data_IF_881788679522
#
_entry.id   IF_881788679522
#
_cell.length_a   1.000
_cell.length_b   1.000
_cell.length_c   1.000
_cell.angle_alpha   90.00
_cell.angle_beta   90.00
_cell.angle_gamma   90.00
#
_symmetry.space_group_name_H-M   'P 1'
#
loop_
_entity.id
_entity.type
_entity.pdbx_description
1 polymer ?
#
# COMPACT_ATOMS: atom_id res chain seq x y z
N UNK A 1 12.82 23.51 -46.05
CA UNK A 1 13.54 24.23 -44.74
C UNK A 1 12.53 25.08 -43.97
N UNK A 2 12.65 24.46 -42.63
CA UNK A 2 11.90 25.48 -41.59
C UNK A 2 10.83 26.20 -41.47
N UNK A 3 9.44 25.94 -41.04
CA UNK A 3 8.70 26.46 -40.39
C UNK A 3 8.95 26.85 -38.79
N UNK A 4 9.30 27.88 -38.32
CA UNK A 4 9.43 28.19 -37.07
C UNK A 4 8.45 29.44 -36.96
N UNK A 5 7.18 29.07 -36.36
CA UNK A 5 6.40 30.26 -36.10
C UNK A 5 6.97 30.94 -34.42
N UNK A 6 7.50 32.17 -35.13
CA UNK A 6 7.31 33.26 -34.03
C UNK A 6 6.77 33.38 -32.61
N UNK A 7 6.70 32.80 -32.18
CA UNK A 7 5.82 33.27 -30.31
C UNK A 7 6.72 34.29 -30.05
N UNK A 8 6.03 34.85 -30.17
CA UNK A 8 6.01 36.58 -29.81
C UNK A 8 6.01 36.13 -28.16
N UNK A 9 7.50 36.50 -27.05
CA UNK A 9 6.73 36.80 -25.52
C UNK A 9 5.72 37.36 -25.47
N UNK A 10 4.98 36.91 -24.58
CA UNK A 10 4.22 37.47 -24.01
C UNK A 10 3.93 38.67 -23.47
N UNK A 11 3.47 39.75 -23.27
CA UNK A 11 3.42 41.36 -23.12
C UNK A 11 4.54 41.56 -21.44
N UNK A 12 5.43 42.56 -21.03
CA UNK A 12 6.20 42.56 -19.86
C UNK A 12 4.70 42.88 -18.89
N UNK A 13 4.47 41.94 -17.96
CA UNK A 13 4.24 41.25 -16.70
C UNK A 13 4.98 42.62 -15.92
N UNK A 14 5.13 44.13 -16.13
CA UNK A 14 5.51 45.16 -15.09
C UNK A 14 4.36 45.94 -14.63
N UNK A 15 4.42 45.67 -13.19
CA UNK A 15 3.16 46.82 -12.98
C UNK A 15 2.15 46.40 -11.39
N UNK A 16 2.04 45.19 -11.29
CA UNK A 16 0.95 44.55 -10.67
C UNK A 16 2.00 43.78 -9.06
N UNK A 17 3.06 43.08 -9.42
CA UNK A 17 3.90 42.53 -8.68
C UNK A 17 4.76 44.13 -8.02
N UNK A 18 5.17 45.04 -8.96
CA UNK A 18 6.02 45.89 -8.22
C UNK A 18 5.83 46.31 -7.62
N UNK A 19 4.29 46.92 -7.50
CA UNK A 19 3.64 48.20 -6.80
C UNK A 19 3.55 46.95 -5.60
N UNK A 20 2.86 46.03 -5.67
CA UNK A 20 3.26 45.24 -4.14
C UNK A 20 4.54 45.28 -3.19
N UNK A 21 5.64 45.21 -3.75
CA UNK A 21 6.57 44.97 -3.06
C UNK A 21 7.01 46.42 -3.08
N UNK A 22 7.00 47.42 -3.54
CA UNK A 22 7.15 49.25 -3.31
C UNK A 22 5.83 49.58 -1.89
N UNK A 23 4.83 48.77 -1.89
CA UNK A 23 3.91 49.10 -0.81
C UNK A 23 4.38 48.43 0.54
N UNK A 24 5.54 47.22 0.47
CA UNK A 24 5.59 46.95 1.22
C UNK A 24 6.09 47.18 2.84
N UNK A 25 6.97 48.36 1.76
CA UNK A 25 8.21 48.73 2.62
C UNK A 25 7.88 50.20 3.48
N UNK A 26 6.29 50.85 3.09
CA UNK A 26 5.98 51.59 3.54
C UNK A 26 4.40 51.02 5.00
N UNK A 27 3.95 50.32 4.88
CA UNK A 27 3.74 49.49 6.31
C UNK A 27 4.11 48.86 7.10
N UNK A 28 4.62 50.23 8.29
CA UNK A 28 4.99 50.16 9.12
C UNK A 28 3.55 49.62 10.21
N UNK A 29 2.85 48.80 10.07
CA UNK A 29 1.79 47.92 10.65
C UNK A 29 2.49 47.20 10.81
N UNK A 30 2.52 46.70 12.67
CA UNK A 30 3.16 45.77 12.79
C UNK A 30 1.89 44.56 13.10
N UNK A 31 2.01 43.75 11.63
CA UNK A 31 1.34 42.82 11.68
C UNK A 31 1.25 41.43 12.96
N UNK A 32 0.63 42.12 14.04
CA UNK A 32 0.19 41.12 15.12
C UNK A 32 -0.69 40.03 14.68
N UNK A 33 0.58 38.78 14.48
CA UNK A 33 -0.08 37.56 14.48
C UNK A 33 -1.31 37.06 15.30
N UNK A 34 -2.48 37.31 14.85
CA UNK A 34 -3.66 36.93 15.36
C UNK A 34 -3.33 35.59 16.05
N UNK A 35 -2.92 35.53 17.57
CA UNK A 35 -3.02 34.20 18.15
C UNK A 35 -4.31 33.34 18.11
N UNK A 36 -3.78 32.60 16.98
CA UNK A 36 -5.21 31.45 16.87
C UNK A 36 -4.65 30.60 18.25
N UNK A 37 -5.96 30.23 18.34
CA UNK A 37 -6.28 29.71 19.49
C UNK A 37 -6.04 28.16 19.31
N UNK A 38 -4.46 27.63 19.59
CA UNK A 38 -4.36 26.25 19.53
C UNK A 38 -5.15 25.51 20.37
N UNK A 39 -5.89 25.18 19.29
CA UNK A 39 -6.81 23.81 19.85
C UNK A 39 -5.81 22.65 20.15
N UNK A 40 -5.98 22.26 21.24
CA UNK A 40 -5.02 20.93 21.18
C UNK A 40 -5.53 20.04 20.03
N UNK A 41 -4.87 19.19 19.01
CA UNK A 41 -5.11 18.85 18.40
C UNK A 41 -5.57 17.32 18.90
N UNK A 42 -6.95 16.76 18.67
CA UNK A 42 -7.68 16.21 19.51
C UNK A 42 -6.81 14.85 18.90
N UNK A 43 -6.04 14.25 20.02
CA UNK A 43 -5.45 13.33 19.88
C UNK A 43 -5.99 12.00 19.19
N UNK A 44 -6.03 11.71 17.72
CA UNK A 44 -6.93 10.39 17.35
C UNK A 44 -6.02 9.96 17.89
N UNK A 45 -7.13 8.90 19.04
CA UNK A 45 -6.42 7.79 19.66
C UNK A 45 -5.93 6.55 18.94
N UNK A 46 -4.91 6.75 19.40
CA UNK A 46 -4.07 5.45 18.45
C UNK A 46 -5.36 4.02 18.77
N UNK A 47 -6.24 4.11 17.54
CA UNK A 47 -6.71 2.70 17.52
C UNK A 47 -6.12 1.52 17.73
N UNK A 48 -6.49 1.19 19.21
CA UNK A 48 -5.65 -0.16 19.28
C UNK A 48 -5.27 -1.16 17.84
N UNK A 49 -4.06 -1.11 17.79
CA UNK A 49 -3.84 -1.60 16.42
C UNK A 49 -3.39 -3.62 17.29
N UNK A 50 -4.57 -4.12 17.85
CA UNK A 50 -4.72 -5.34 18.31
C UNK A 50 -3.89 -6.17 17.40
N UNK A 51 -2.07 -6.30 17.40
CA UNK A 51 -1.17 -7.04 16.78
C UNK A 51 -1.80 -8.55 16.67
N UNK A 52 -2.01 -9.57 15.76
CA UNK A 52 -2.62 -10.60 15.95
C UNK A 52 -1.63 -11.27 16.09
N UNK A 53 -1.78 -11.82 17.18
CA UNK A 53 -1.33 -12.85 18.02
C UNK A 53 -0.22 -13.91 17.37
N UNK A 54 0.48 -14.17 17.21
CA UNK A 54 1.66 -15.29 16.07
C UNK A 54 1.17 -16.91 16.56
N UNK A 55 1.04 -17.41 15.08
CA UNK A 55 0.58 -18.68 14.87
C UNK A 55 1.93 -19.78 15.16
N UNK A 56 2.23 -20.24 16.21
CA UNK A 56 3.43 -21.09 16.00
C UNK A 56 2.75 -22.84 15.61
N UNK A 57 3.29 -23.69 14.62
CA UNK A 57 3.23 -25.05 14.00
C UNK A 57 4.36 -26.06 14.46
N UNK A 58 4.14 -27.20 14.85
CA UNK A 58 5.53 -27.83 15.18
C UNK A 58 6.28 -28.57 14.11
N UNK A 59 6.98 -28.54 13.80
CA UNK A 59 7.54 -29.68 12.69
C UNK A 59 8.88 -30.24 13.67
N UNK A 60 8.54 -32.07 13.77
CA UNK A 60 9.69 -32.80 14.07
C UNK A 60 9.90 -32.09 16.06
N UNK A 61 8.39 -31.98 16.50
CA UNK A 61 8.82 -31.41 17.62
C UNK A 61 9.38 -29.81 17.75
N UNK A 62 9.75 -29.23 16.79
CA UNK A 62 10.38 -27.97 16.81
C UNK A 62 9.37 -26.80 16.52
N UNK A 63 9.07 -25.59 17.38
CA UNK A 63 8.31 -24.56 16.84
C UNK A 63 8.99 -23.75 16.46
N UNK A 64 8.01 -23.62 15.11
CA UNK A 64 7.89 -22.52 14.18
C UNK A 64 7.14 -21.63 14.04
N UNK A 65 7.52 -19.98 14.30
CA UNK A 65 6.56 -19.25 14.07
C UNK A 65 6.16 -19.20 12.63
N UNK A 66 4.57 -19.13 12.29
CA UNK A 66 4.49 -18.30 10.78
C UNK A 66 4.49 -17.37 10.72
N UNK A 67 4.87 -16.74 9.48
CA UNK A 67 4.63 -15.26 9.40
C UNK A 67 3.30 -14.90 9.52
N UNK A 68 3.08 -13.70 9.89
CA UNK A 68 1.92 -13.11 9.49
C UNK A 68 1.78 -12.28 8.64
N UNK A 69 0.42 -12.07 7.81
CA UNK A 69 -0.29 -11.60 6.88
C UNK A 69 -0.23 -9.94 7.52
N UNK A 70 0.40 -9.00 6.34
CA UNK A 70 0.54 -7.57 6.06
C UNK A 70 -1.15 -7.25 6.32
N UNK A 71 -1.37 -5.94 7.06
CA UNK A 71 -2.44 -5.47 7.15
C UNK A 71 -2.84 -4.18 5.86
N UNK A 72 -3.86 -4.42 5.32
CA UNK A 72 -4.04 -3.46 4.48
C UNK A 72 -3.95 -2.24 5.10
N UNK A 73 -3.20 -1.21 3.70
CA UNK A 73 -3.00 0.39 3.74
C UNK A 73 -4.48 0.79 4.01
N UNK A 74 -4.51 1.57 5.05
CA UNK A 74 -5.52 2.86 5.21
C UNK A 74 -5.60 4.17 4.70
N UNK A 75 -4.15 4.37 4.69
CA UNK A 75 -3.09 5.70 3.79
C UNK A 75 -3.48 6.01 2.81
N UNK A 76 -4.39 5.67 1.68
CA UNK A 76 -4.43 5.59 0.22
C UNK A 76 -4.83 7.02 -0.39
N UNK A 77 -3.75 8.00 -0.73
CA UNK A 77 -4.02 9.14 -0.97
C UNK A 77 -4.32 9.31 -2.28
N UNK A 78 -4.37 8.14 -3.02
CA UNK A 78 -4.69 8.17 -4.54
C UNK A 78 -3.77 8.68 -5.48
N UNK A 79 -2.95 10.26 -5.25
CA UNK A 79 -2.23 10.95 -5.59
C UNK A 79 -1.38 10.69 -6.49
N UNK A 80 -0.71 9.37 -6.70
CA UNK A 80 0.28 9.12 -7.56
C UNK A 80 1.78 9.10 -7.47
N UNK A 81 2.06 9.04 -6.12
CA UNK A 81 3.48 9.32 -5.40
C UNK A 81 4.90 8.03 -5.98
N UNK A 82 5.63 8.68 -5.94
CA UNK A 82 6.74 7.51 -6.41
C UNK A 82 6.91 6.21 -5.57
N UNK A 83 6.08 6.33 -4.36
CA UNK A 83 6.02 5.16 -3.45
C UNK A 83 4.87 5.22 -3.22
N UNK A 84 3.94 4.05 -4.07
CA UNK A 84 2.95 4.06 -3.51
C UNK A 84 2.55 2.70 -2.20
N UNK A 85 1.69 3.52 -1.82
CA UNK A 85 1.21 2.25 -0.28
C UNK A 85 1.24 0.38 -0.31
N UNK A 86 0.28 0.82 -1.73
CA UNK A 86 0.01 -0.45 -2.62
C UNK A 86 1.47 -1.15 -2.84
N UNK A 87 2.06 -0.28 -3.98
CA UNK A 87 3.69 -1.12 -3.79
C UNK A 87 4.49 -1.28 -2.75
N UNK A 88 4.30 -1.05 -1.56
CA UNK A 88 4.99 -1.80 -0.05
C UNK A 88 4.37 -3.12 0.27
N UNK A 89 2.84 -2.53 0.30
CA UNK A 89 2.20 -3.78 0.67
C UNK A 89 2.52 -4.95 0.16
N UNK A 90 2.47 -4.50 -1.35
CA UNK A 90 2.54 -5.93 -2.20
C UNK A 90 3.98 -6.71 -1.91
N UNK A 91 5.30 -5.52 -1.96
CA UNK A 91 6.48 -6.41 -1.58
C UNK A 91 6.22 -7.06 -0.28
N UNK A 92 5.76 -6.45 1.01
CA UNK A 92 5.21 -7.17 2.59
C UNK A 92 4.39 -8.37 2.01
N UNK A 93 3.64 -8.62 1.05
CA UNK A 93 2.85 -9.63 0.82
C UNK A 93 3.73 -11.11 -0.05
N UNK A 94 4.55 -9.98 -0.89
CA UNK A 94 5.28 -11.35 -1.89
C UNK A 94 6.58 -11.29 -0.71
N UNK A 95 7.50 -11.59 0.41
CA UNK A 95 8.07 -11.44 1.26
C UNK A 95 6.91 -12.99 2.05
N UNK A 96 5.91 -12.06 3.02
CA UNK A 96 4.69 -12.99 3.41
C UNK A 96 4.97 -14.41 2.42
N UNK A 97 4.85 -14.22 1.40
CA UNK A 97 4.13 -15.71 0.32
C UNK A 97 5.67 -16.15 0.26
N UNK A 98 6.37 -15.79 0.25
CA UNK A 98 8.19 -16.73 -0.09
C UNK A 98 8.22 -17.47 1.55
N UNK A 99 8.00 -16.54 2.95
CA UNK A 99 8.05 -17.22 3.92
C UNK A 99 7.15 -18.34 4.18
N UNK A 100 6.51 -18.63 3.67
CA UNK A 100 5.27 -19.41 3.62
C UNK A 100 5.07 -20.88 2.97
N UNK A 101 6.18 -19.99 1.86
CA UNK A 101 6.58 -21.00 0.61
C UNK A 101 7.51 -21.98 1.15
N UNK A 102 8.57 -21.25 2.07
CA UNK A 102 10.07 -21.76 2.40
C UNK A 102 10.05 -22.86 3.92
N UNK A 103 8.28 -22.82 4.87
CA UNK A 103 7.95 -23.71 5.60
C UNK A 103 7.45 -24.57 5.45
N UNK A 104 6.48 -24.43 4.11
CA UNK A 104 5.97 -25.71 3.56
C UNK A 104 6.80 -27.04 2.77
N UNK A 105 8.26 -26.44 2.07
CA UNK A 105 9.17 -26.92 1.55
C UNK A 105 10.08 -27.78 2.66
N UNK A 106 10.18 -27.22 3.58
CA UNK A 106 10.36 -27.82 4.94
C UNK A 106 9.61 -29.06 5.11
N UNK A 107 8.05 -29.06 5.30
CA UNK A 107 7.46 -29.82 5.68
C UNK A 107 7.59 -30.98 4.24
N UNK A 108 7.46 -30.84 3.45
CA UNK A 108 7.25 -31.41 1.91
C UNK A 108 8.32 -32.52 2.39
N UNK A 109 9.54 -31.73 2.69
CA UNK A 109 10.92 -32.45 2.62
C UNK A 109 11.27 -33.20 3.94
N UNK A 110 10.77 -32.87 5.12
CA UNK A 110 9.92 -33.80 6.20
C UNK A 110 9.60 -34.70 6.25
N UNK A 111 8.70 -35.00 5.09
CA UNK A 111 7.80 -36.40 5.09
C UNK A 111 6.40 -35.78 5.94
N UNK A 112 6.44 -34.48 5.94
CA UNK A 112 4.89 -34.70 7.67
C UNK A 112 3.94 -34.04 6.71
N UNK A 113 2.71 -34.21 7.21
CA UNK A 113 1.75 -33.54 6.43
C UNK A 113 1.60 -32.01 6.55
N UNK A 114 1.37 -31.17 5.45
CA UNK A 114 0.92 -29.63 5.53
C UNK A 114 -0.24 -28.99 6.67
N UNK A 115 0.62 -28.63 7.30
CA UNK A 115 -0.45 -27.80 8.28
C UNK A 115 -1.48 -27.52 7.52
N UNK A 116 -2.99 -26.93 8.12
CA UNK A 116 -4.12 -25.91 7.48
C UNK A 116 -3.88 -24.63 6.86
N UNK A 117 -2.89 -24.12 7.87
CA UNK A 117 -2.43 -22.45 8.51
C UNK A 117 -1.78 -22.33 7.21
N UNK A 118 -0.86 -23.22 6.85
CA UNK A 118 0.10 -23.09 5.51
C UNK A 118 -0.99 -22.97 4.16
N UNK A 119 -1.72 -24.05 3.99
CA UNK A 119 -2.71 -24.50 2.63
C UNK A 119 -3.74 -23.85 2.83
N UNK A 120 -3.31 -22.20 2.39
CA UNK A 120 -4.17 -21.03 2.11
C UNK A 120 -4.56 -21.49 0.64
N UNK A 121 -4.64 -22.79 -0.01
CA UNK A 121 -5.61 -23.01 -1.34
C UNK A 121 -6.53 -21.70 -1.64
N UNK A 122 -6.55 -21.20 -2.63
CA UNK A 122 -7.80 -20.29 -2.58
C UNK A 122 -8.97 -21.17 -2.32
N UNK A 123 -9.49 -20.55 -1.42
CA UNK A 123 -10.97 -21.13 -1.34
C UNK A 123 -11.82 -21.08 -2.43
N UNK A 124 -12.22 -22.65 -2.81
CA UNK A 124 -12.90 -22.92 -4.35
C UNK A 124 -14.35 -22.36 -4.68
N UNK A 125 -14.61 -22.09 -3.05
CA UNK A 125 -15.85 -21.20 -3.29
C UNK A 125 -15.77 -19.77 -2.98
N UNK A 126 -14.72 -18.85 -3.54
CA UNK A 126 -14.90 -18.20 -3.45
C UNK A 126 -14.26 -17.58 -5.69
N UNK A 127 -14.32 -18.80 -6.09
CA UNK A 127 -13.81 -18.70 -7.64
C UNK A 127 -15.02 -18.05 -8.33
N UNK A 128 -15.21 -17.13 -9.16
CA UNK A 128 -16.23 -16.82 -10.36
C UNK A 128 -16.49 -18.10 -11.02
N UNK A 129 -18.20 -18.37 -10.78
CA UNK A 129 -19.05 -19.58 -11.28
C UNK A 129 -18.54 -19.67 -12.44
N UNK A 130 -17.97 -18.63 -13.64
CA UNK A 130 -17.64 -18.96 -14.98
C UNK A 130 -16.24 -20.12 -14.87
N UNK A 131 -15.31 -19.36 -13.99
CA UNK A 131 -13.73 -20.28 -13.72
C UNK A 131 -14.08 -21.48 -13.41
N UNK A 132 -15.11 -21.43 -12.65
CA UNK A 132 -15.19 -22.95 -11.67
C UNK A 132 -15.58 -24.12 -13.00
N UNK A 133 -17.07 -23.98 -13.43
CA UNK A 133 -17.29 -24.26 -14.75
C UNK A 133 -16.20 -24.78 -15.70
N UNK A 134 -15.57 -23.71 -16.04
CA UNK A 134 -14.24 -23.69 -17.27
C UNK A 134 -13.20 -25.27 -16.51
N UNK A 135 -12.31 -24.64 -15.33
CA UNK A 135 -11.66 -25.79 -14.72
C UNK A 135 -12.47 -27.41 -14.54
N UNK A 136 -14.01 -27.42 -14.18
CA UNK A 136 -14.35 -28.61 -14.40
C UNK A 136 -14.86 -29.34 -15.92
N UNK A 137 -14.81 -28.53 -16.47
CA UNK A 137 -14.52 -29.14 -17.91
C UNK A 137 -13.29 -29.57 -18.39
N UNK A 138 -12.21 -28.77 -18.38
CA UNK A 138 -11.22 -29.23 -18.18
C UNK A 138 -10.38 -30.92 -17.50
N UNK A 139 -10.81 -30.61 -16.15
CA UNK A 139 -10.87 -31.92 -15.24
C UNK A 139 -11.08 -33.25 -16.00
N UNK A 140 -12.15 -33.19 -16.76
CA UNK A 140 -13.27 -33.88 -17.26
C UNK A 140 -12.51 -34.14 -18.63
N UNK A 141 -11.94 -33.77 -19.32
CA UNK A 141 -11.15 -33.84 -20.14
C UNK A 141 -9.83 -34.64 -20.42
N UNK A 142 -9.18 -34.04 -19.07
CA UNK A 142 -7.82 -34.44 -18.58
C UNK A 142 -7.52 -36.45 -17.88
N UNK A 143 -9.14 -36.34 -17.30
CA UNK A 143 -9.12 -37.59 -17.19
C UNK A 143 -9.70 -38.72 -17.96
N UNK A 144 -10.39 -38.48 -19.19
CA UNK A 144 -10.18 -39.15 -19.99
C UNK A 144 -8.77 -39.51 -20.91
#
# INVERSE_FOLDING_TARGET
>A
MSWIRSCKRIPNYSGWWDLVLKNANESTLTKTPLSIPFEPVPQLEETNKETPKPTIVYLNNQPIPLPQKPLEPDNCCMSGCVHCVWDLYQEDMEDYAAKNKEIKDRFIQAGQPIPAELDTQPQVQDMDPSMKAFLEMEKKLNNL
#
